data_IF_923679852832
#
_entry.id   IF_923679852832
#
_cell.length_a   1.000
_cell.length_b   1.000
_cell.length_c   1.000
_cell.angle_alpha   90.00
_cell.angle_beta   90.00
_cell.angle_gamma   90.00
#
_symmetry.space_group_name_H-M   'P 1'
#
loop_
_entity.id
_entity.type
_entity.pdbx_description
1 polymer ?
#
# COMPACT_ATOMS: atom_id res chain seq x y z
N UNK A 1 -10.50 7.57 -3.20
CA UNK A 1 -9.96 6.74 -3.79
C UNK A 1 -9.62 5.79 -2.80
N UNK A 2 -10.18 4.65 -2.84
CA UNK A 2 -9.88 3.31 -1.96
C UNK A 2 -8.79 2.85 -2.72
N UNK A 3 -7.98 1.64 -2.14
CA UNK A 3 -6.59 1.37 -2.56
C UNK A 3 -6.50 0.56 -3.65
N UNK A 4 -8.08 -0.42 -3.96
CA UNK A 4 -8.41 -1.07 -4.95
C UNK A 4 -8.51 -0.65 -6.03
N UNK A 5 -8.74 0.52 -6.12
CA UNK A 5 -8.55 1.34 -7.48
C UNK A 5 -7.50 1.82 -7.79
N UNK A 6 -6.41 1.82 -6.98
CA UNK A 6 -5.12 2.22 -7.85
C UNK A 6 -4.80 0.66 -8.66
N UNK A 7 -4.81 -0.55 -8.22
CA UNK A 7 -4.76 -1.18 -8.72
C UNK A 7 -4.61 -1.54 -10.42
N UNK A 8 -5.78 -0.62 -10.51
CA UNK A 8 -6.07 -0.40 -12.15
C UNK A 8 -4.78 0.16 -13.13
N UNK A 9 -4.58 1.87 -12.34
CA UNK A 9 -3.94 2.46 -12.34
C UNK A 9 -2.27 1.94 -12.01
N UNK A 10 -1.98 1.44 -11.14
CA UNK A 10 -0.10 1.32 -11.02
C UNK A 10 0.54 -0.08 -11.17
N UNK A 11 -0.57 -0.40 -12.77
CA UNK A 11 -0.39 -2.48 -12.64
C UNK A 11 0.79 -3.13 -12.31
N UNK A 12 2.27 -2.19 -13.45
CA UNK A 12 3.58 -2.16 -12.94
C UNK A 12 4.35 -1.33 -11.87
N UNK A 13 3.85 -1.25 -10.80
CA UNK A 13 4.28 -0.32 -9.80
C UNK A 13 4.41 -1.00 -8.58
N UNK A 14 5.36 -1.35 -8.32
CA UNK A 14 5.35 -2.17 -6.49
C UNK A 14 4.22 -1.03 -5.43
N UNK A 15 3.56 -1.31 -4.71
CA UNK A 15 2.88 -0.62 -3.68
C UNK A 15 3.24 -0.99 -2.40
N UNK A 16 3.43 -0.03 -1.67
CA UNK A 16 3.75 0.11 -0.20
C UNK A 16 2.21 0.77 0.39
N UNK A 17 1.82 0.08 1.31
CA UNK A 17 1.12 1.02 2.46
C UNK A 17 1.78 1.18 3.69
N UNK A 18 1.36 2.31 3.84
CA UNK A 18 1.71 3.13 4.64
C UNK A 18 0.64 3.98 5.99
N UNK A 19 0.76 4.02 7.36
CA UNK A 19 -0.53 4.79 8.05
C UNK A 19 -0.23 5.94 7.96
N UNK A 20 -1.39 6.73 7.79
CA UNK A 20 -1.37 8.21 7.82
C UNK A 20 -1.02 9.27 8.98
N UNK A 21 -1.16 8.21 9.93
CA UNK A 21 -1.16 8.79 11.48
C UNK A 21 0.32 8.65 11.90
N UNK A 22 1.01 7.71 11.66
CA UNK A 22 2.81 7.49 12.01
C UNK A 22 3.68 7.12 11.06
N UNK A 23 3.05 7.06 9.72
CA UNK A 23 3.99 6.98 8.26
C UNK A 23 4.69 5.28 8.59
N UNK A 24 4.41 4.53 9.45
CA UNK A 24 4.87 3.10 9.75
C UNK A 24 4.36 2.44 8.48
N UNK A 25 5.00 1.54 7.80
CA UNK A 25 4.85 0.33 6.59
C UNK A 25 3.67 -0.70 7.08
N UNK A 26 2.66 -0.65 6.69
CA UNK A 26 1.56 -1.24 7.32
C UNK A 26 1.56 -2.78 6.26
N UNK A 27 1.99 -2.55 4.96
CA UNK A 27 2.02 -3.91 4.07
C UNK A 27 2.58 -3.38 3.00
N UNK A 28 3.13 -4.31 2.17
CA UNK A 28 4.45 -4.29 0.89
C UNK A 28 4.08 -5.41 0.02
N UNK A 29 3.62 -6.78 0.54
CA UNK A 29 3.34 -7.85 -0.18
C UNK A 29 2.02 -8.02 -0.93
N UNK A 30 1.88 -8.44 -1.87
CA UNK A 30 0.74 -8.25 -2.94
C UNK A 30 -0.76 -8.72 -1.87
N UNK A 31 -0.48 -9.72 -0.87
CA UNK A 31 -1.69 -10.44 0.00
C UNK A 31 -2.00 -9.16 1.04
N UNK A 32 -0.80 -8.33 1.43
CA UNK A 32 -1.10 -7.79 2.26
C UNK A 32 -1.85 -6.18 1.76
N UNK A 33 -1.16 -5.79 0.68
CA UNK A 33 -1.58 -5.16 -0.04
C UNK A 33 -3.40 -5.45 -0.38
N UNK A 34 -3.88 -6.46 -0.56
CA UNK A 34 -5.00 -6.81 -1.12
C UNK A 34 -6.33 -6.66 0.34
N UNK A 35 -5.43 -6.90 1.47
CA UNK A 35 -5.86 -7.11 2.62
C UNK A 35 -6.61 -5.23 2.56
N UNK A 36 -6.05 -4.77 2.66
CA UNK A 36 -6.37 -3.27 2.89
C UNK A 36 -7.22 -2.76 1.49
N UNK A 37 -7.49 -3.31 0.52
CA UNK A 37 -8.57 -3.14 -0.46
C UNK A 37 -9.20 -2.11 -0.60
N UNK A 38 -10.61 -1.77 0.64
CA UNK A 38 -11.26 -1.30 0.72
C UNK A 38 -10.86 0.04 1.48
N UNK A 39 -9.46 0.39 2.26
CA UNK A 39 -9.13 1.35 2.87
C UNK A 39 -8.85 2.78 1.87
N UNK A 40 -8.72 3.77 2.79
CA UNK A 40 -9.01 4.71 2.23
C UNK A 40 -7.61 5.61 1.50
N UNK A 41 -7.64 6.03 0.17
CA UNK A 41 -6.37 6.46 0.67
C UNK A 41 -6.15 8.26 0.65
N UNK A 42 -4.66 8.65 1.61
CA UNK A 42 -4.59 9.89 1.68
C UNK A 42 -3.72 10.73 1.24
N UNK A 43 -2.64 10.25 0.29
CA UNK A 43 -1.71 10.52 0.34
C UNK A 43 -1.00 9.32 -0.90
N UNK A 44 -0.57 9.72 -2.14
CA UNK A 44 0.58 8.65 -2.83
C UNK A 44 2.13 9.70 -3.33
N UNK A 45 2.44 9.22 -2.45
CA UNK A 45 3.76 9.25 -2.99
C UNK A 45 4.60 8.63 -4.04
N UNK A 46 5.28 8.83 -4.80
CA UNK A 46 5.38 7.86 -6.44
C UNK A 46 7.26 7.91 -5.63
N UNK A 47 7.78 7.03 -6.04
CA UNK A 47 9.25 6.77 -5.83
C UNK A 47 9.89 6.20 -7.00
N UNK A 48 10.82 6.64 -7.50
CA UNK A 48 11.89 5.55 -8.08
C UNK A 48 13.00 5.31 -7.42
N UNK A 49 13.11 3.87 -7.65
CA UNK A 49 14.45 2.96 -6.91
C UNK A 49 15.12 2.44 -7.82
N UNK A 50 16.21 2.99 -7.77
CA UNK A 50 17.53 2.37 -8.74
C UNK A 50 18.31 0.79 -8.48
N UNK A 51 17.82 0.00 -8.59
CA UNK A 51 18.27 -1.56 -7.64
C UNK A 51 19.29 -1.83 -8.57
N UNK A 52 19.86 -1.18 -9.48
CA UNK A 52 21.07 -2.06 -10.06
C UNK A 52 21.94 -0.69 -10.55
N UNK A 53 23.54 -1.02 -10.66
CA UNK A 53 24.54 -0.52 -11.02
C UNK A 53 24.00 0.07 -12.35
N UNK A 54 23.42 -0.62 -13.00
CA UNK A 54 23.71 -0.59 -14.38
C UNK A 54 21.85 0.17 -14.41
N UNK A 55 21.94 1.87 -15.49
CA UNK A 55 20.93 2.26 -15.53
C UNK A 55 19.39 1.56 -16.08
N UNK A 56 19.61 0.46 -16.28
CA UNK A 56 18.68 0.01 -17.16
C UNK A 56 17.33 -0.58 -16.02
N UNK A 57 17.25 -0.63 -14.92
CA UNK A 57 16.55 -0.93 -14.04
C UNK A 57 16.12 -0.07 -13.25
N UNK A 58 15.07 1.08 -13.36
CA UNK A 58 14.28 2.06 -12.42
C UNK A 58 13.09 0.96 -11.77
N UNK A 59 13.04 0.26 -10.45
CA UNK A 59 11.45 0.15 -10.34
C UNK A 59 10.65 1.48 -9.71
N UNK A 60 9.70 1.91 -9.93
CA UNK A 60 8.80 2.52 -9.82
C UNK A 60 7.78 1.78 -8.38
N UNK A 61 7.98 2.47 -7.51
CA UNK A 61 7.58 2.39 -5.94
C UNK A 61 6.47 3.61 -5.88
N UNK A 62 4.91 3.02 -5.04
CA UNK A 62 4.03 3.90 -4.84
C UNK A 62 4.18 3.50 -3.21
N UNK A 63 4.34 4.90 -2.59
CA UNK A 63 4.33 5.34 -1.33
C UNK A 63 2.64 5.48 -1.11
N UNK A 64 1.73 4.67 -0.43
CA UNK A 64 0.14 4.81 -0.42
C UNK A 64 0.01 4.83 1.37
N UNK A 65 -0.53 6.32 1.80
CA UNK A 65 -0.96 6.47 3.17
C UNK A 65 -2.01 6.30 2.99
N UNK A 66 -2.51 5.52 4.08
CA UNK A 66 -4.25 5.39 4.47
C UNK A 66 -4.69 5.64 5.61
N UNK A 67 -5.90 5.87 5.35
CA UNK A 67 -6.30 6.09 7.04
C UNK A 67 -6.45 5.01 8.01
N UNK A 68 -5.86 5.74 9.23
CA UNK A 68 -5.59 4.45 10.32
C UNK A 68 -7.04 4.17 10.83
N UNK A 69 -8.08 5.04 10.66
CA UNK A 69 -9.43 4.03 11.38
C UNK A 69 -9.46 2.62 10.11
N UNK A 70 -9.17 2.90 8.84
CA UNK A 70 -9.39 1.87 8.16
C UNK A 70 -8.48 0.55 9.18
N UNK A 71 -7.04 0.96 8.84
CA UNK A 71 -6.38 -0.02 9.32
C UNK A 71 -6.75 -0.69 10.82
N UNK A 72 -7.09 0.07 11.70
CA UNK A 72 -7.66 -0.75 12.71
C UNK A 72 -9.04 -1.34 12.57
N UNK A 73 -10.03 -0.90 11.75
CA UNK A 73 -11.16 -1.38 11.46
C UNK A 73 -10.94 -3.14 10.67
N UNK A 74 -10.04 -2.60 9.51
CA UNK A 74 -9.93 -3.99 8.57
C UNK A 74 -8.96 -5.19 9.64
N UNK A 75 -8.24 -4.58 10.73
CA UNK A 75 -7.32 -5.89 10.88
C UNK A 75 -8.40 -6.18 12.21
N UNK A 76 -8.98 -5.91 12.40
CA UNK A 76 -10.31 -5.97 13.56
C UNK A 76 -10.93 -6.61 12.83
N UNK A 77 -11.72 -7.00 11.83
CA UNK A 77 -12.79 -7.56 10.97
C UNK A 77 -11.41 -9.18 10.66
N UNK A 78 -10.61 -9.05 10.76
CA UNK A 78 -9.29 -10.27 10.14
C UNK A 78 -9.52 -10.74 10.92
N UNK A 79 -9.31 -10.37 12.73
CA UNK A 79 -9.05 -10.91 13.78
C UNK A 79 -10.67 -11.50 13.98
N UNK A 80 -11.75 -11.27 13.99
CA UNK A 80 -12.90 -11.21 14.17
C UNK A 80 -13.01 -12.69 13.07
N UNK A 81 -12.59 -12.67 12.11
CA UNK A 81 -12.77 -14.05 11.49
C UNK A 81 -11.99 -14.92 11.92
N UNK A 82 -11.42 -15.30 12.95
CA UNK A 82 -10.46 -16.38 13.20
C UNK A 82 -10.91 -17.64 14.40
N UNK A 83 -12.53 -16.63 14.90
CA UNK A 83 -12.92 -17.76 15.61
C UNK A 83 -13.91 -18.35 14.67
#
# INVERSE_FOLDING_TARGET
MKVKELYEIAKYSEIELHSGFDGKMVASSPKGVEKFADAEVLLIIPRIKITNHSCDYAKAYLYIFIANNDIERINNETQSNKN
#
